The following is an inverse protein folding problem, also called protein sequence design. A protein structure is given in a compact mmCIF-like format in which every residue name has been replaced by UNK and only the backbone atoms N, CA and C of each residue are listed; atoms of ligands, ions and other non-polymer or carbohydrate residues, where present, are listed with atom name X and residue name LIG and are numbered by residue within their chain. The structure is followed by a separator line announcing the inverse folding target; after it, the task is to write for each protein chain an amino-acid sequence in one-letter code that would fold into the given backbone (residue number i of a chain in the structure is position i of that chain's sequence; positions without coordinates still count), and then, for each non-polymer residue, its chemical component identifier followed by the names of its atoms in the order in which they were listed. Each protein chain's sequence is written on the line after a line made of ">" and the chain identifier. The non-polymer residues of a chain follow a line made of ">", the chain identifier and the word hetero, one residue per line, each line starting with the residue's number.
data_IF_293044415953
#
_entry.id   IF_293044415953
#
_cell.length_a   1.000
_cell.length_b   1.000
_cell.length_c   1.000
_cell.angle_alpha   90.00
_cell.angle_beta   90.00
_cell.angle_gamma   90.00
#
_symmetry.space_group_name_H-M   'P 1'
#
loop_
_entity.id
_entity.type
_entity.pdbx_description
1 polymer ?
#
# COMPACT_ATOMS: atom_id res chain seq x y z
N UNK A 1 3.14 -11.98 11.85
CA UNK A 1 3.24 -10.84 11.27
C UNK A 1 2.68 -10.44 10.41
N UNK A 2 1.94 -9.04 9.96
CA UNK A 2 1.16 -9.12 9.27
C UNK A 2 1.94 -7.28 8.62
N UNK A 3 1.03 -7.07 7.71
CA UNK A 3 1.58 -5.43 6.80
C UNK A 3 0.32 -5.46 6.00
N UNK A 4 0.40 -4.08 5.61
CA UNK A 4 -0.50 -3.40 4.29
C UNK A 4 0.82 -3.03 3.30
N UNK A 5 0.58 -3.46 2.52
CA UNK A 5 1.42 -3.59 0.98
C UNK A 5 0.22 -3.13 -0.44
N UNK A 6 1.70 -2.26 -1.23
CA UNK A 6 1.43 -2.51 -2.41
C UNK A 6 1.04 -3.85 -3.47
N UNK A 7 0.42 -3.77 -4.17
CA UNK A 7 0.28 -5.42 -5.10
C UNK A 7 1.36 -6.11 -5.69
N UNK A 8 2.98 -4.83 -5.59
CA UNK A 8 4.21 -4.77 -6.41
C UNK A 8 4.68 -5.75 -5.24
N UNK A 9 4.21 -5.69 -4.07
CA UNK A 9 5.10 -6.11 -3.12
C UNK A 9 5.21 -7.89 -3.62
N UNK A 10 4.50 -8.62 -4.28
CA UNK A 10 4.24 -9.57 -4.17
C UNK A 10 5.56 -10.30 -4.88
N UNK A 11 5.88 -9.75 -5.75
CA UNK A 11 7.44 -9.96 -6.48
C UNK A 11 8.48 -9.88 -5.76
N UNK A 12 8.43 -9.81 -4.13
CA UNK A 12 9.76 -9.44 -3.33
C UNK A 12 9.55 -10.34 -2.05
N UNK A 13 8.00 -10.73 -1.95
CA UNK A 13 8.01 -11.93 -0.53
C UNK A 13 8.82 -12.84 -0.45
N UNK A 14 9.43 -12.88 0.61
CA UNK A 14 10.56 -14.26 0.40
C UNK A 14 9.88 -15.48 1.33
N UNK A 15 9.88 -16.67 0.73
CA UNK A 15 9.55 -17.99 0.92
C UNK A 15 10.18 -18.44 1.99
N UNK A 16 11.11 -17.64 2.98
CA UNK A 16 11.52 -18.16 4.06
C UNK A 16 12.31 -16.86 4.96
N UNK A 17 12.65 -17.73 6.19
CA UNK A 17 13.26 -16.60 6.83
C UNK A 17 14.48 -17.07 7.96
N UNK A 18 15.27 -16.09 8.14
CA UNK A 18 16.57 -16.83 8.78
C UNK A 18 16.36 -16.43 10.28
N UNK A 19 16.35 -17.53 11.07
CA UNK A 19 16.14 -16.93 12.79
C UNK A 19 17.77 -16.88 13.48
N UNK A 20 18.55 -17.37 12.60
CA UNK A 20 19.53 -17.11 12.69
C UNK A 20 20.49 -17.69 11.67
N UNK A 21 22.19 -17.23 12.01
CA UNK A 21 22.84 -17.48 11.00
C UNK A 21 22.87 -18.76 10.02
N UNK A 22 22.61 -20.04 10.89
CA UNK A 22 22.44 -21.30 10.77
C UNK A 22 20.96 -21.56 10.72
N UNK A 23 19.83 -21.28 10.65
CA UNK A 23 18.60 -21.73 11.19
C UNK A 23 17.91 -20.95 10.00
N UNK A 24 16.96 -21.20 9.09
CA UNK A 24 15.48 -21.03 8.57
C UNK A 24 14.76 -21.75 8.46
N UNK A 25 13.58 -21.09 8.26
CA UNK A 25 12.20 -21.57 8.40
C UNK A 25 11.37 -21.30 6.47
N UNK A 26 10.68 -21.95 6.29
CA UNK A 26 9.55 -21.51 5.26
C UNK A 26 8.71 -20.59 5.89
N UNK A 27 8.16 -19.35 5.60
CA UNK A 27 7.02 -18.66 5.89
C UNK A 27 5.60 -19.06 4.31
N UNK A 28 4.36 -18.61 4.89
CA UNK A 28 3.44 -19.10 3.81
C UNK A 28 2.73 -17.74 3.84
N UNK A 29 2.81 -17.51 2.80
CA UNK A 29 1.84 -15.87 2.29
C UNK A 29 0.18 -16.10 2.35
N UNK A 30 -0.05 -15.37 3.27
CA UNK A 30 -1.94 -15.06 3.21
C UNK A 30 -2.18 -13.40 2.98
N UNK A 31 -2.94 -13.63 1.51
CA UNK A 31 -2.87 -12.48 1.11
C UNK A 31 -4.97 -12.11 1.75
N UNK A 32 -5.19 -10.74 2.33
CA UNK A 32 -6.61 -10.89 2.75
C UNK A 32 -6.76 -9.33 2.65
N UNK A 33 -8.30 -8.91 2.10
CA UNK A 33 -9.18 -7.55 2.31
C UNK A 33 -7.79 -6.78 2.78
N UNK A 34 -8.12 -5.64 2.21
CA UNK A 34 -7.61 -4.31 3.34
C UNK A 34 -8.52 -4.27 4.78
N UNK A 35 -8.37 -4.05 5.81
CA UNK A 35 -9.42 -3.64 6.64
C UNK A 35 -9.84 -2.92 6.47
N UNK A 36 -11.50 -2.63 7.01
CA UNK A 36 -11.99 -1.65 7.55
C UNK A 36 -12.71 -1.54 8.21
N UNK A 37 -13.48 -0.03 8.81
CA UNK A 37 -14.47 -0.24 10.25
C UNK A 37 -15.86 -0.85 10.17
N UNK A 38 -16.17 -1.55 10.68
CA UNK A 38 -17.44 -2.16 10.80
C UNK A 38 -18.41 -1.07 10.28
N UNK A 39 -19.65 -1.27 9.53
CA UNK A 39 -20.56 -0.41 8.89
C UNK A 39 -20.12 0.94 8.34
N UNK A 40 -18.44 0.75 8.07
CA UNK A 40 -17.82 1.81 6.73
C UNK A 40 -18.22 1.05 5.18
N UNK A 41 -18.36 2.08 4.17
CA UNK A 41 -17.98 1.53 2.93
C UNK A 41 -16.41 0.91 2.64
N UNK A 42 -15.86 -0.35 1.65
CA UNK A 42 -14.63 -0.72 1.57
C UNK A 42 -14.32 0.42 0.73
N UNK A 43 -12.74 1.10 1.20
CA UNK A 43 -12.27 2.12 0.12
C UNK A 43 -10.95 1.55 0.39
N UNK A 44 -10.29 1.75 -1.13
CA UNK A 44 -8.95 0.68 -0.99
C UNK A 44 -8.99 2.22 -2.12
N UNK A 45 -6.91 2.71 -1.45
CA UNK A 45 -6.37 2.98 -2.26
C UNK A 45 -5.55 3.06 -3.67
N UNK A 46 -5.97 3.41 -4.87
CA UNK A 46 -5.09 3.39 -6.07
C UNK A 46 -4.42 4.33 -6.07
N UNK A 47 -3.13 3.53 -6.43
CA UNK A 47 -1.86 4.27 -6.72
C UNK A 47 -1.50 3.12 -7.97
N UNK A 48 -0.53 3.91 -9.02
CA UNK A 48 -0.06 3.66 -10.20
C UNK A 48 1.49 4.80 -10.77
N UNK A 49 1.85 3.98 -11.70
CA UNK A 49 2.73 4.53 -12.62
C UNK A 49 2.02 4.78 -13.41
N UNK A 50 2.36 6.25 -14.07
CA UNK A 50 1.88 6.88 -15.41
C UNK A 50 2.79 7.16 -16.90
N UNK A 51 2.08 6.87 -17.84
CA UNK A 51 3.44 6.97 -18.62
C UNK A 51 2.73 8.49 -19.51
N UNK A 52 3.82 9.30 -20.25
CA UNK A 52 3.38 10.03 -21.13
C UNK A 52 4.06 10.43 -21.75
N UNK A 53 3.31 10.75 -23.32
CA UNK A 53 4.01 10.96 -24.57
C UNK A 53 4.77 12.58 -24.33
N UNK A 54 6.23 12.62 -24.57
CA UNK A 54 6.55 14.00 -24.50
C UNK A 54 6.47 14.80 -25.28
N UNK A 55 6.62 15.99 -25.35
CA UNK A 55 6.24 16.35 -26.89
C UNK A 55 7.21 16.53 -27.90
N UNK A 56 7.43 16.29 -28.85
CA UNK A 56 8.10 15.72 -29.97
C UNK A 56 7.89 15.61 -30.97
N UNK A 57 8.41 15.41 -32.33
CA UNK A 57 8.16 15.48 -33.70
C UNK A 57 7.26 14.41 -34.22
N UNK A 58 6.61 14.68 -34.92
CA UNK A 58 5.11 13.40 -35.22
C UNK A 58 5.40 12.24 -35.53
N UNK A 59 6.63 11.17 -35.80
CA UNK A 59 6.84 10.26 -35.88
C UNK A 59 7.26 9.79 -34.69
N UNK A 60 8.17 10.91 -33.83
CA UNK A 60 8.26 10.61 -31.84
C UNK A 60 6.95 10.17 -31.30
N UNK A 61 5.92 11.05 -31.48
CA UNK A 61 4.81 11.18 -31.07
C UNK A 61 3.77 9.60 -31.34
N UNK A 62 4.09 9.41 -33.13
CA UNK A 62 2.94 8.42 -33.33
C UNK A 62 3.85 6.76 -32.84
N UNK A 63 5.05 7.07 -32.65
CA UNK A 63 6.10 5.86 -32.41
C UNK A 63 5.82 5.45 -30.47
N UNK A 64 5.55 6.38 -29.60
CA UNK A 64 5.46 6.50 -28.74
C UNK A 64 3.77 5.98 -28.22
N UNK A 65 2.86 6.59 -29.04
CA UNK A 65 1.35 6.34 -28.99
C UNK A 65 1.77 4.24 -29.40
N UNK A 66 2.39 4.18 -30.55
CA UNK A 66 2.15 2.93 -30.88
C UNK A 66 2.37 2.28 -29.94
N UNK A 67 3.49 2.12 -29.05
CA UNK A 67 3.79 1.76 -27.88
C UNK A 67 2.90 1.38 -27.07
N UNK A 68 2.59 2.36 -26.39
CA UNK A 68 1.38 2.84 -25.54
C UNK A 68 0.33 1.57 -25.67
N UNK A 69 -0.45 1.82 -26.95
CA UNK A 69 -1.22 0.95 -27.50
C UNK A 69 -0.78 -0.63 -27.12
N UNK A 70 0.47 -0.71 -27.62
CA UNK A 70 0.56 -2.75 -27.57
C UNK A 70 0.77 -2.36 -26.04
N UNK A 71 1.42 -1.51 -25.22
CA UNK A 71 1.62 -1.98 -24.12
C UNK A 71 0.15 -2.22 -22.76
N UNK A 72 -0.46 -1.23 -23.30
CA UNK A 72 -1.53 -1.38 -22.56
C UNK A 72 -3.28 -2.06 -23.23
N UNK A 73 -2.92 -3.48 -24.30
CA UNK A 73 -3.07 -4.66 -25.07
C UNK A 73 -3.36 -5.26 -23.72
N UNK A 74 -4.78 -5.94 -23.14
CA UNK A 74 -5.24 -6.72 -22.62
C UNK A 74 -3.88 -8.01 -22.42
N UNK A 75 -3.16 -8.54 -23.40
CA UNK A 75 -2.64 -9.90 -23.27
C UNK A 75 -1.22 -9.58 -22.76
N UNK A 76 -0.91 -8.52 -23.62
CA UNK A 76 0.78 -7.68 -23.18
C UNK A 76 0.62 -7.02 -21.73
N UNK A 77 -0.47 -6.12 -21.36
CA UNK A 77 -0.65 -5.53 -20.13
C UNK A 77 -0.52 -7.04 -18.72
N UNK A 78 -1.18 -7.63 -19.33
CA UNK A 78 -1.56 -8.55 -18.33
C UNK A 78 0.47 -9.30 -17.94
N UNK A 79 0.69 -9.93 -18.90
CA UNK A 79 2.29 -10.82 -18.94
C UNK A 79 2.81 -9.35 -18.13
N UNK A 80 3.14 -8.09 -18.63
CA UNK A 80 3.79 -7.05 -17.13
C UNK A 80 3.14 -6.94 -15.97
N UNK A 81 1.83 -7.53 -15.56
CA UNK A 81 1.36 -7.55 -14.27
C UNK A 81 2.20 -8.64 -13.67
N UNK A 82 2.24 -9.86 -14.02
CA UNK A 82 2.71 -10.98 -13.87
C UNK A 82 4.19 -10.48 -13.23
N UNK A 83 4.50 -9.66 -14.11
CA UNK A 83 6.10 -9.80 -13.75
C UNK A 83 6.53 -8.48 -13.07
N UNK A 84 5.22 -7.87 -12.64
CA UNK A 84 5.82 -6.79 -11.96
C UNK A 84 4.69 -6.37 -10.59
N UNK A 85 3.45 -7.54 -10.26
CA UNK A 85 2.42 -6.85 -9.33
C UNK A 85 1.37 -6.09 -9.16
N UNK A 86 1.90 -5.01 -10.76
CA UNK A 86 1.12 -4.17 -10.88
C UNK A 86 -0.28 -5.03 -11.36
N UNK A 87 -1.49 -3.85 -10.96
CA UNK A 87 -2.23 -4.67 -11.92
C UNK A 87 -2.48 -3.89 -13.68
N UNK A 88 -3.33 -4.68 -14.15
CA UNK A 88 -3.78 -4.42 -15.81
C UNK A 88 -4.80 -3.04 -15.39
N UNK A 89 -4.66 -2.35 -16.87
CA UNK A 89 -5.15 -0.90 -16.51
C UNK A 89 -6.32 -0.84 -17.40
N UNK A 90 -6.82 -1.78 -17.89
CA UNK A 90 -8.19 -2.01 -18.34
C UNK A 90 -9.06 -2.68 -18.24
N UNK A 91 -10.01 -2.73 -17.81
CA UNK A 91 -10.91 -3.50 -17.40
C UNK A 91 -11.33 -4.68 -17.78
N UNK A 92 -11.38 -5.02 -18.81
CA UNK A 92 -11.44 -5.99 -19.51
C UNK A 92 -10.00 -7.40 -19.28
N UNK A 93 -8.80 -6.73 -18.75
CA UNK A 93 -7.99 -7.31 -18.45
C UNK A 93 -7.49 -7.49 -16.62
N UNK A 94 -8.91 -6.87 -16.01
CA UNK A 94 -8.75 -7.02 -14.40
C UNK A 94 -10.24 -7.97 -14.23
N UNK A 95 -10.26 -8.72 -15.28
CA UNK A 95 -11.38 -9.97 -14.90
C UNK A 95 -10.49 -11.06 -14.50
N UNK A 96 -11.23 -12.23 -13.76
CA UNK A 96 -10.74 -13.28 -13.36
C UNK A 96 -10.28 -14.77 -14.19
N UNK A 97 -11.04 -14.38 -15.08
CA UNK A 97 -10.92 -15.43 -16.44
C UNK A 97 -9.45 -15.24 -17.08
N UNK A 98 -8.93 -13.44 -17.40
CA UNK A 98 -8.14 -13.01 -17.76
C UNK A 98 -6.81 -13.93 -16.97
N UNK A 99 -6.80 -13.54 -16.14
CA UNK A 99 -5.77 -14.27 -14.84
C UNK A 99 -5.88 -15.73 -14.88
N UNK A 100 -7.27 -16.08 -14.53
CA UNK A 100 -7.03 -17.85 -15.26
C UNK A 100 -6.12 -17.83 -16.56
N UNK A 101 -6.27 -17.76 -17.44
CA UNK A 101 -5.68 -18.22 -18.47
C UNK A 101 -3.86 -18.14 -18.35
N UNK A 102 -3.55 -17.08 -17.48
CA UNK A 102 -2.10 -17.20 -17.31
C UNK A 102 -1.61 -17.24 -16.00
N UNK A 103 -2.46 -18.35 -15.06
CA UNK A 103 -2.03 -18.59 -14.05
C UNK A 103 -0.58 -19.76 -14.06
N UNK A 104 -0.25 -20.36 -14.87
CA UNK A 104 0.74 -21.16 -15.33
C UNK A 104 2.00 -20.63 -15.10
N UNK A 105 2.12 -19.07 -15.53
CA UNK A 105 3.21 -18.53 -15.48
C UNK A 105 3.67 -17.52 -14.44
N UNK A 106 2.42 -17.78 -12.87
CA UNK A 106 2.83 -16.92 -12.00
C UNK A 106 3.23 -17.78 -10.38
N UNK A 107 3.97 -17.44 -9.80
CA UNK A 107 4.11 -17.84 -8.68
C UNK A 107 3.07 -17.91 -7.47
N UNK A 108 3.31 -19.01 -6.47
CA UNK A 108 1.68 -18.92 -5.43
C UNK A 108 1.66 -17.77 -4.81
N UNK A 109 2.76 -16.49 -4.65
CA UNK A 109 2.40 -15.14 -4.60
C UNK A 109 1.82 -14.09 -5.13
N UNK A 110 2.54 -14.24 -6.36
CA UNK A 110 1.49 -13.22 -7.44
C UNK A 110 0.68 -13.62 -7.52
N UNK A 111 0.43 -14.87 -7.79
CA UNK A 111 -1.10 -14.88 -8.27
C UNK A 111 -2.26 -15.04 -6.92
N UNK A 112 -1.70 -15.27 -5.59
CA UNK A 112 -2.66 -15.04 -4.56
C UNK A 112 -2.79 -13.42 -4.37
N UNK A 113 -2.02 -12.62 -4.71
CA UNK A 113 -1.84 -11.11 -4.65
C UNK A 113 -2.47 -10.45 -5.75
N UNK A 114 -2.35 -10.91 -7.40
CA UNK A 114 -3.08 -10.66 -8.75
C UNK A 114 -4.36 -10.58 -7.90
N UNK A 115 -4.99 -12.09 -7.68
CA UNK A 115 -6.23 -12.60 -7.52
C UNK A 115 -7.07 -11.44 -6.66
N UNK A 116 -6.64 -11.33 -5.06
CA UNK A 116 -7.02 -10.42 -4.28
C UNK A 116 -7.06 -9.00 -5.03
N UNK A 117 -6.64 -8.38 -5.16
CA UNK A 117 -5.96 -7.32 -6.04
C UNK A 117 -6.94 -6.34 -6.95
N UNK A 118 -7.27 -7.57 -7.94
CA UNK A 118 -8.31 -7.67 -8.73
C UNK A 118 -9.74 -7.91 -8.25
N UNK A 119 -9.67 -8.59 -7.43
CA UNK A 119 -11.33 -8.04 -6.70
C UNK A 119 -11.12 -7.19 -5.86
N UNK A 120 -10.37 -6.30 -5.19
CA UNK A 120 -10.60 -5.47 -4.41
C UNK A 120 -10.60 -4.19 -5.57
N UNK A 121 -10.38 -3.89 -6.65
CA UNK A 121 -10.19 -2.64 -7.62
C UNK A 121 -11.86 -3.29 -8.43
N UNK A 122 -12.37 -4.64 -8.16
CA UNK A 122 -14.17 -5.02 -8.73
C UNK A 122 -14.95 -4.69 -7.56
N UNK A 123 -14.77 -4.48 -6.38
CA UNK A 123 -15.48 -4.55 -5.32
C UNK A 123 -15.86 -3.00 -4.49
N UNK A 124 -14.68 -2.76 -4.51
CA UNK A 124 -14.30 -1.82 -3.51
C UNK A 124 -14.59 -0.27 -4.42
N UNK A 125 -14.36 0.93 -3.43
CA UNK A 125 -14.75 2.20 -4.19
C UNK A 125 -12.95 2.48 -4.14
N UNK A 126 -12.67 3.08 -5.28
CA UNK A 126 -11.41 3.42 -5.46
C UNK A 126 -10.73 4.74 -4.91
N UNK A 127 -10.34 5.16 -4.26
CA UNK A 127 -9.61 6.51 -4.19
C UNK A 127 -8.20 7.04 -4.67
N UNK A 128 -7.83 7.71 -5.32
CA UNK A 128 -6.91 8.26 -5.90
C UNK A 128 -6.31 9.44 -5.11
N UNK A 129 -5.38 10.23 -4.44
CA UNK A 129 -5.36 11.21 -3.73
C UNK A 129 -4.54 12.41 -4.82
N UNK A 130 -5.48 13.51 -4.45
CA UNK A 130 -5.88 14.23 -5.71
C UNK A 130 -3.96 15.18 -5.75
N UNK A 131 -3.33 16.00 -6.55
CA UNK A 131 -2.26 16.79 -5.97
C UNK A 131 -2.61 18.10 -5.99
N UNK A 132 -2.14 18.80 -4.81
CA UNK A 132 -1.85 20.14 -4.75
C UNK A 132 -1.06 20.68 -4.47
N UNK A 133 -0.88 22.25 -4.19
CA UNK A 133 0.74 22.62 -3.40
C UNK A 133 0.67 21.93 -2.00
N UNK A 134 1.88 21.64 -1.52
CA UNK A 134 2.52 21.29 -0.32
C UNK A 134 1.89 19.60 0.07
N UNK A 135 1.20 19.05 -1.01
CA UNK A 135 0.62 17.56 -0.86
C UNK A 135 1.78 16.83 -0.38
N UNK A 136 2.74 16.95 -0.95
CA UNK A 136 4.17 15.97 -0.41
C UNK A 136 4.54 16.29 1.23
N UNK A 137 4.42 17.28 1.51
CA UNK A 137 4.76 17.73 2.95
C UNK A 137 2.97 17.33 3.73
N UNK A 138 1.77 17.61 3.62
CA UNK A 138 0.83 17.01 4.00
C UNK A 138 0.77 15.31 3.89
N UNK A 139 1.29 14.68 2.87
CA UNK A 139 1.65 13.25 2.95
C UNK A 139 2.48 12.70 3.69
N UNK A 140 3.65 13.11 4.26
CA UNK A 140 4.80 13.59 5.49
C UNK A 140 4.10 13.47 6.68
N UNK A 141 2.93 14.13 7.19
CA UNK A 141 2.60 14.45 8.32
C UNK A 141 1.11 13.23 8.65
N UNK A 142 0.84 12.85 7.47
CA UNK A 142 0.12 11.14 7.84
C UNK A 142 0.88 10.26 8.17
N UNK A 143 2.24 10.58 7.41
CA UNK A 143 2.76 8.74 7.71
C UNK A 143 3.55 8.98 8.64
N UNK A 144 4.07 10.06 9.10
CA UNK A 144 4.81 10.17 10.26
C UNK A 144 4.25 10.33 11.70
N UNK A 145 2.98 11.29 11.72
CA UNK A 145 2.68 11.56 12.94
C UNK A 145 2.28 10.47 13.78
N UNK A 146 1.83 9.42 13.42
CA UNK A 146 1.53 8.20 14.41
C UNK A 146 2.73 7.29 14.65
N UNK A 147 3.80 7.29 13.62
CA UNK A 147 4.76 6.34 13.95
C UNK A 147 5.79 7.00 14.90
N UNK A 148 6.13 8.37 14.59
CA UNK A 148 6.76 8.98 15.29
C UNK A 148 6.39 8.95 17.14
N UNK A 149 5.13 9.53 17.04
CA UNK A 149 4.14 9.32 18.33
C UNK A 149 4.62 8.16 19.42
N UNK A 150 4.09 7.06 18.10
CA UNK A 150 4.27 5.69 19.03
C UNK A 150 5.51 5.33 19.48
N UNK A 151 6.81 5.82 18.73
CA UNK A 151 8.05 5.77 19.60
C UNK A 151 8.36 6.26 20.60
N UNK A 152 8.24 7.51 20.00
CA UNK A 152 8.26 8.65 21.58
C UNK A 152 7.38 8.00 22.81
N UNK A 153 6.35 7.48 22.52
CA UNK A 153 5.38 6.34 23.84
C UNK A 153 5.76 5.79 24.06
N UNK A 154 6.10 4.94 23.09
CA UNK A 154 6.98 3.56 23.65
C UNK A 154 8.41 3.48 24.79
N UNK A 155 9.28 4.66 24.56
CA UNK A 155 10.92 5.10 24.81
C UNK A 155 9.81 5.46 26.26
N UNK A 156 8.97 6.03 26.82
CA UNK A 156 8.70 7.02 27.51
C UNK A 156 8.27 5.38 28.68
N UNK A 157 7.16 4.71 27.78
CA UNK A 157 6.09 3.48 28.83
C UNK A 157 7.94 3.17 29.34
N UNK A 158 8.98 2.86 28.53
CA UNK A 158 10.14 1.53 29.10
C UNK A 158 11.05 2.35 30.01
N UNK A 159 11.13 3.66 29.92
CA UNK A 159 11.76 4.64 31.04
C UNK A 159 10.91 4.25 32.51
N UNK A 160 9.31 4.31 32.29
CA UNK A 160 8.72 4.27 33.34
C UNK A 160 8.85 2.89 33.64
N UNK A 161 8.88 1.91 33.29
CA UNK A 161 9.11 0.60 34.02
C UNK A 161 10.54 0.02 34.42
N UNK A 162 11.35 0.65 33.94
CA UNK A 162 12.63 0.54 34.15
C UNK A 162 13.04 1.38 35.80
N UNK A 163 11.92 2.54 35.90
CA UNK A 163 12.26 3.16 36.82
C UNK A 163 11.09 2.44 38.39
N UNK A 164 10.41 0.92 37.93
CA UNK A 164 9.66 0.36 38.67
C UNK A 164 8.11 0.62 38.61
N UNK A 165 7.88 0.99 37.33
CA UNK A 165 6.52 1.43 37.00
C UNK A 165 5.60 -0.08 36.51
N UNK A 166 4.51 -0.49 37.16
CA UNK A 166 3.98 -1.56 36.19
C UNK A 166 3.53 -1.18 34.65
N UNK A 167 3.66 -2.49 33.74
CA UNK A 167 3.96 -1.92 32.59
C UNK A 167 1.79 -0.98 31.86
N UNK A 168 1.29 -1.31 33.07
CA UNK A 168 -0.70 -0.50 33.05
C UNK A 168 -0.02 0.57 33.50
N UNK A 169 0.27 0.86 34.77
CA UNK A 169 0.57 2.36 35.12
C UNK A 169 1.16 3.02 34.18
N UNK A 170 2.52 2.78 33.26
CA UNK A 170 3.38 3.32 32.31
C UNK A 170 2.75 3.73 31.42
N UNK A 171 1.62 3.04 30.92
CA UNK A 171 0.99 3.13 29.34
C UNK A 171 -0.48 3.64 29.88
N UNK A 172 -0.62 4.12 30.95
CA UNK A 172 -2.22 4.56 31.50
C UNK A 172 -2.81 6.01 30.56
N UNK A 173 -1.84 6.87 30.77
CA UNK A 173 -2.02 8.05 30.15
C UNK A 173 -1.82 8.13 28.91
N UNK A 174 -1.64 7.21 27.50
CA UNK A 174 -1.42 7.20 26.43
C UNK A 174 -2.82 6.39 26.15
N UNK A 175 -3.84 5.88 26.58
CA UNK A 175 -4.99 5.12 26.67
C UNK A 175 -6.20 6.10 26.80
N UNK A 176 -5.68 7.36 26.88
CA UNK A 176 -6.78 8.68 27.29
C UNK A 176 -7.84 9.01 25.97
N UNK A 177 -8.63 9.08 25.91
CA UNK A 177 -9.46 9.90 25.01
C UNK A 177 -8.88 11.45 24.43
N UNK A 178 -8.56 12.12 25.78
CA UNK A 178 -7.37 13.61 26.02
C UNK A 178 -6.60 13.53 25.38
N UNK A 179 -5.66 12.24 25.45
CA UNK A 179 -4.56 12.15 24.37
C UNK A 179 -4.30 11.93 23.08
N UNK A 180 -5.34 11.12 22.61
CA UNK A 180 -5.74 10.86 21.50
C UNK A 180 -6.29 12.57 21.26
N UNK A 181 -7.40 13.36 21.51
CA UNK A 181 -7.59 14.36 21.08
C UNK A 181 -6.58 15.46 20.84
N UNK A 182 -5.11 15.39 21.75
CA UNK A 182 -4.15 16.30 21.50
C UNK A 182 -3.82 15.76 20.20
N UNK A 183 -3.18 14.53 19.87
CA UNK A 183 -2.92 14.26 18.88
C UNK A 183 -3.64 14.55 17.45
N UNK A 184 -4.68 14.14 17.64
CA UNK A 184 -5.95 14.53 16.56
C UNK A 184 -5.99 15.91 16.11
N UNK A 185 -5.88 16.66 17.43
CA UNK A 185 -5.96 18.21 16.94
C UNK A 185 -4.16 18.88 16.17
N UNK A 186 -3.37 18.66 16.84
CA UNK A 186 -2.08 18.68 16.38
C UNK A 186 -1.63 18.17 14.94
N UNK A 187 -2.58 16.74 14.77
CA UNK A 187 -2.24 16.30 13.51
C UNK A 187 -2.88 17.17 12.35
N UNK A 188 -4.47 17.64 13.07
CA UNK A 188 -5.01 18.53 12.03
C UNK A 188 -4.41 19.89 11.69
N UNK A 189 -4.06 20.58 12.82
CA UNK A 189 -3.28 21.95 12.62
C UNK A 189 -2.13 21.70 11.73
N UNK A 190 -1.43 20.58 11.59
CA UNK A 190 -0.17 20.61 10.65
C UNK A 190 -0.78 19.95 9.14
N UNK A 191 -1.85 19.41 8.86
CA UNK A 191 -2.64 19.38 7.95
C UNK A 191 -2.77 20.76 7.19
N UNK A 192 -3.69 21.38 7.74
CA UNK A 192 -4.43 22.81 7.56
C UNK A 192 -3.60 24.03 6.65
N UNK A 193 -2.51 23.87 7.11
CA UNK A 193 -1.05 24.56 6.95
C UNK A 193 -1.02 24.43 5.45
N UNK A 194 -1.51 23.53 4.89
CA UNK A 194 -1.51 22.58 3.82
C UNK A 194 -2.62 23.06 2.77
N UNK A 195 -3.77 23.36 3.61
CA UNK A 195 -5.04 23.98 2.79
C UNK A 195 -4.99 24.96 1.97
N UNK A 196 -4.42 25.31 1.03
CA UNK A 196 -4.31 26.42 -0.17
C UNK A 196 -5.90 27.25 -0.09
#
# INVERSE_FOLDING_TARGET
>A
LSYVGSSSSATFFPDSVMTSDDDSHSIELKVLPNPHFAGCEPVSVQQGAGMVVTKGDEAEIKASVTFLKYFTAPENNIQFSIGSGYLPVTREANKEEMLADSEAAMTPEVKSVLQMAVKTVNENKLYTTRAFEGSKNARKVLEYAMSDLAVADRDTVEQRIAAGQSAEQAEAEFLTDAYFDSWYRDTLAQLQAYEG
#
